data_IF_925053475995
#
_entry.id   IF_925053475995
#
_cell.length_a   1.000
_cell.length_b   1.000
_cell.length_c   1.000
_cell.angle_alpha   90.00
_cell.angle_beta   90.00
_cell.angle_gamma   90.00
#
_symmetry.space_group_name_H-M   'P 1'
#
loop_
_entity.id
_entity.type
_entity.pdbx_description
1 polymer ?
#
# COMPACT_ATOMS: atom_id res chain seq x y z
N UNK A 1 -13.05 9.60 -17.63
CA UNK A 1 -12.43 10.34 -16.14
C UNK A 1 -11.36 9.28 -16.24
N UNK A 2 -10.36 10.02 -16.37
CA UNK A 2 -8.88 9.30 -15.90
C UNK A 2 -8.61 9.88 -14.78
N UNK A 3 -8.93 9.09 -13.19
CA UNK A 3 -8.00 9.41 -12.39
C UNK A 3 -7.36 8.47 -12.36
N UNK A 4 -5.37 9.23 -12.18
CA UNK A 4 -4.24 8.28 -12.40
C UNK A 4 -4.70 7.67 -11.06
N UNK A 5 -4.52 6.45 -10.95
CA UNK A 5 -4.71 5.35 -10.01
C UNK A 5 -3.48 4.67 -9.73
N UNK A 6 -3.47 3.98 -8.19
CA UNK A 6 -1.88 4.00 -8.26
C UNK A 6 -2.11 2.43 -7.68
N UNK A 7 -1.57 1.59 -7.43
CA UNK A 7 -1.43 0.62 -7.08
C UNK A 7 -0.76 0.13 -5.55
N UNK A 8 -0.96 -0.18 -4.30
CA UNK A 8 -0.07 -0.28 -3.68
C UNK A 8 0.06 -1.40 -3.00
N UNK A 9 1.27 -2.14 -2.35
CA UNK A 9 1.66 -2.94 -1.96
C UNK A 9 2.09 -2.58 -0.43
N UNK A 10 1.69 -4.17 0.56
CA UNK A 10 2.04 -3.76 2.10
C UNK A 10 2.74 -4.43 2.72
N UNK A 11 3.91 -4.85 2.99
CA UNK A 11 4.37 -5.44 3.89
C UNK A 11 4.75 -5.89 4.73
N UNK A 12 4.03 -6.41 6.52
CA UNK A 12 4.47 -6.38 7.48
C UNK A 12 4.24 -7.48 8.03
N UNK A 13 4.20 -7.51 10.06
CA UNK A 13 3.56 -8.62 10.68
C UNK A 13 1.99 -8.40 10.75
N UNK A 14 1.16 -9.82 10.77
CA UNK A 14 0.06 -9.78 10.94
C UNK A 14 -1.06 -8.53 11.58
N UNK A 15 -0.37 -8.34 12.60
CA UNK A 15 -1.48 -7.37 13.32
C UNK A 15 -1.06 -6.02 12.25
N UNK A 16 -0.42 -5.54 11.69
CA UNK A 16 -0.20 -4.50 10.92
C UNK A 16 -0.87 -4.75 9.65
N UNK A 17 -1.36 -6.10 8.96
CA UNK A 17 -1.69 -6.32 7.97
C UNK A 17 -3.43 -6.11 7.96
N UNK A 18 -3.81 -7.14 9.31
CA UNK A 18 -5.05 -6.69 9.80
C UNK A 18 -5.37 -5.13 9.96
N UNK A 19 -4.58 -4.08 10.70
CA UNK A 19 -4.94 -2.68 10.67
C UNK A 19 -5.35 -2.02 9.41
N UNK A 20 -4.08 -2.44 8.20
CA UNK A 20 -3.85 -2.03 6.97
C UNK A 20 -5.60 -2.46 6.02
N UNK A 21 -6.11 -3.75 6.71
CA UNK A 21 -6.78 -4.26 6.34
C UNK A 21 -8.35 -3.69 6.56
N UNK A 22 -8.10 -3.05 7.48
CA UNK A 22 -9.47 -2.55 8.16
C UNK A 22 -9.86 -0.75 7.89
N UNK A 23 -8.53 -0.53 7.43
CA UNK A 23 -8.42 0.84 6.89
C UNK A 23 -7.67 0.70 5.60
N UNK A 24 -8.37 0.06 4.99
CA UNK A 24 -7.90 -0.12 3.46
C UNK A 24 -9.03 0.27 2.37
N UNK A 25 -10.23 0.68 3.03
CA UNK A 25 -11.34 1.76 2.15
C UNK A 25 -10.82 3.32 2.12
N UNK A 26 -10.47 3.43 3.56
CA UNK A 26 -10.27 4.75 3.94
C UNK A 26 -8.57 5.20 2.76
N UNK A 27 -8.01 4.02 3.31
CA UNK A 27 -6.40 4.58 2.22
C UNK A 27 -6.74 4.37 1.32
N UNK A 28 -7.25 3.60 0.52
CA UNK A 28 -7.63 3.84 -1.28
C UNK A 28 -7.89 4.84 -1.67
N UNK A 29 -9.20 5.70 -0.65
CA UNK A 29 -9.71 6.97 -0.92
C UNK A 29 -9.05 7.98 -1.22
N UNK A 30 -8.00 7.98 0.51
CA UNK A 30 -7.14 9.48 0.21
C UNK A 30 -6.21 8.99 -0.78
N UNK A 31 -5.64 8.42 -1.28
CA UNK A 31 -4.86 8.07 -1.78
C UNK A 31 -4.88 7.79 -3.22
N UNK A 32 -6.58 7.47 -3.69
CA UNK A 32 -6.57 7.20 -5.07
C UNK A 32 -6.19 5.60 -5.88
N UNK A 33 -5.83 4.83 -4.60
CA UNK A 33 -5.72 3.53 -5.04
C UNK A 33 -6.39 3.11 -5.57
N UNK A 34 -6.50 2.21 -6.76
CA UNK A 34 -7.48 0.84 -7.47
C UNK A 34 -7.17 -0.04 -6.49
N UNK A 35 -5.82 -0.45 -6.40
CA UNK A 35 -5.56 -1.31 -5.41
C UNK A 35 -4.59 -1.86 -4.20
N UNK A 36 -4.85 -2.26 -3.26
CA UNK A 36 -4.05 -2.43 -2.08
C UNK A 36 -4.35 -3.83 -1.88
N UNK A 37 -2.84 -4.39 -1.93
CA UNK A 37 -2.46 -5.68 -2.08
C UNK A 37 -1.38 -6.28 -0.36
N UNK A 38 -1.73 -7.20 0.47
CA UNK A 38 -0.90 -7.19 1.60
C UNK A 38 0.67 -8.55 1.13
N UNK A 39 1.48 -7.64 0.13
CA UNK A 39 2.36 -8.28 -0.47
C UNK A 39 3.25 -6.91 -1.19
N UNK A 40 4.73 -7.35 -1.16
CA UNK A 40 5.31 -6.30 -2.00
C UNK A 40 4.87 -6.00 -3.71
N UNK A 41 4.68 -5.46 -4.42
CA UNK A 41 4.48 -5.21 -5.71
C UNK A 41 5.35 -5.74 -5.96
N UNK A 42 5.65 -6.66 -7.20
CA UNK A 42 6.52 -7.25 -7.98
C UNK A 42 7.37 -5.95 -9.06
N UNK A 43 6.44 -4.89 -9.62
CA UNK A 43 6.54 -3.88 -10.29
C UNK A 43 6.29 -2.50 -9.34
N UNK A 44 6.95 -1.72 -8.16
CA UNK A 44 7.30 -0.40 -7.33
C UNK A 44 7.79 0.53 -7.82
N UNK A 45 7.15 1.78 -8.65
CA UNK A 45 7.56 2.73 -8.81
C UNK A 45 8.63 3.67 -7.32
N UNK A 46 7.99 3.13 -6.39
CA UNK A 46 8.40 3.37 -4.83
C UNK A 46 7.72 2.53 -3.83
N UNK A 47 9.57 2.37 -3.33
CA UNK A 47 8.95 1.38 -1.73
C UNK A 47 10.43 2.01 -1.18
N UNK A 48 9.42 1.81 0.21
CA UNK A 48 10.31 2.33 1.56
C UNK A 48 9.42 1.98 2.38
N UNK A 49 10.45 1.50 3.68
CA UNK A 49 10.41 0.50 4.65
C UNK A 49 10.05 1.51 5.91
N UNK A 50 9.05 1.13 6.93
CA UNK A 50 9.03 2.12 8.13
C UNK A 50 9.34 0.73 9.40
N UNK A 51 9.94 1.55 10.47
CA UNK A 51 9.38 0.80 11.53
C UNK A 51 8.10 1.69 12.36
N UNK A 52 7.44 0.70 12.76
CA UNK A 52 6.12 0.51 13.54
C UNK A 52 6.31 0.12 15.35
N UNK A 53 6.91 1.15 16.23
CA UNK A 53 7.27 -0.14 17.13
C UNK A 53 8.62 -0.77 17.10
N UNK A 54 8.51 -1.74 17.48
CA UNK A 54 9.17 -2.64 16.76
C UNK A 54 8.93 -3.78 15.74
N UNK A 55 8.39 -3.58 15.11
CA UNK A 55 7.73 -4.29 13.67
C UNK A 55 7.83 -3.48 12.71
N UNK A 56 8.44 -4.13 11.49
CA UNK A 56 9.41 -3.57 10.41
C UNK A 56 7.39 -3.58 9.00
N UNK A 57 7.58 -2.49 8.38
CA UNK A 57 6.49 -2.59 7.03
C UNK A 57 7.10 -1.81 6.13
N UNK A 58 7.08 -2.45 5.39
CA UNK A 58 7.43 -2.01 3.79
C UNK A 58 6.01 -1.71 2.80
N UNK A 59 6.17 -0.51 2.52
CA UNK A 59 5.43 0.02 1.74
C UNK A 59 5.74 0.23 0.38
N UNK A 60 5.18 -0.28 -0.88
CA UNK A 60 5.31 0.08 -2.23
C UNK A 60 4.38 -0.01 -2.58
N UNK A 61 4.27 1.29 -3.68
CA UNK A 61 3.50 1.97 -4.78
C UNK A 61 4.08 2.44 -6.23
N UNK A 62 3.48 1.73 -6.59
CA UNK A 62 3.31 1.91 -8.63
C UNK A 62 2.05 2.94 -8.68
N UNK A 63 2.81 3.84 -9.99
CA UNK A 63 1.74 4.72 -10.61
C UNK A 63 1.04 3.79 -11.86
N UNK A 64 0.02 3.47 -11.94
CA UNK A 64 -0.43 3.23 -13.33
C UNK A 64 -0.99 4.48 -14.14
N UNK A 65 0.47 5.11 -14.66
CA UNK A 65 0.11 5.84 -15.36
C UNK A 65 -0.90 5.45 -17.30
N UNK A 66 -1.72 5.82 -17.01
CA UNK A 66 -2.31 5.52 -18.41
C UNK A 66 -2.28 6.40 -19.43
#
# INVERSE_FOLDING_TARGET
EVTDRIAIGFTGSDDIKEAVVSMSDYIKKETLAEELQIKELEVSDFTKTWDIGEEECTISIRRNIN
#
